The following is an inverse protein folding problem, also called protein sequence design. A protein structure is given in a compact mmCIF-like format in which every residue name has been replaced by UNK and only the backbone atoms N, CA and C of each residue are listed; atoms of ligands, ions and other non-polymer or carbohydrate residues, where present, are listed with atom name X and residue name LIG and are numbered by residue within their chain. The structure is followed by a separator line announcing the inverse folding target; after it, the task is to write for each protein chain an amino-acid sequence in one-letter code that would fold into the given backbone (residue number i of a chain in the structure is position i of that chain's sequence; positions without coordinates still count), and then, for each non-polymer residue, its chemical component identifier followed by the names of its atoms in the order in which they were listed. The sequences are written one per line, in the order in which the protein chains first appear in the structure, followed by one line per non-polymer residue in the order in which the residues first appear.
data_IF_372281829737
#
_entry.id   IF_372281829737
#
_cell.length_a   1.000
_cell.length_b   1.000
_cell.length_c   1.000
_cell.angle_alpha   90.00
_cell.angle_beta   90.00
_cell.angle_gamma   90.00
#
_symmetry.space_group_name_H-M   'P 1'
#
loop_
_entity.id
_entity.type
_entity.pdbx_description
1 polymer ?
#
# COMPACT_ATOMS: atom_id res chain seq x y z
N UNK A 1 -2.83 29.25 20.97
CA UNK A 1 -2.12 28.90 19.59
C UNK A 1 -3.11 27.48 18.72
N UNK A 2 -4.43 27.02 18.63
CA UNK A 2 -4.95 26.33 18.09
C UNK A 2 -4.49 25.63 17.06
N UNK A 3 -4.11 24.29 16.75
CA UNK A 3 -3.59 23.80 15.83
C UNK A 3 -5.06 23.11 15.23
N UNK A 4 -5.79 23.65 14.30
CA UNK A 4 -6.32 22.93 13.83
C UNK A 4 -6.28 21.35 12.67
N UNK A 5 -6.94 20.43 13.00
CA UNK A 5 -7.00 19.34 12.40
C UNK A 5 -7.09 19.58 11.09
N UNK A 6 -5.97 19.28 9.78
CA UNK A 6 -6.47 19.34 8.70
C UNK A 6 -7.01 18.55 8.46
N UNK A 7 -8.70 18.62 8.21
CA UNK A 7 -9.40 17.26 7.25
C UNK A 7 -9.15 16.92 5.97
N UNK A 8 -8.08 15.52 5.67
CA UNK A 8 -7.46 14.85 4.62
C UNK A 8 -9.06 14.60 4.05
N UNK A 9 -9.50 15.35 3.11
CA UNK A 9 -10.57 15.16 2.20
C UNK A 9 -10.06 13.76 1.33
N UNK A 10 -10.54 12.91 1.63
CA UNK A 10 -10.82 11.26 0.90
C UNK A 10 -11.72 11.77 -0.49
N UNK A 11 -10.86 11.73 -1.68
CA UNK A 11 -11.75 12.15 -2.42
C UNK A 11 -12.14 10.12 -3.07
N UNK A 12 -13.62 10.48 -3.01
CA UNK A 12 -14.62 8.98 -3.29
C UNK A 12 -13.89 8.72 -4.71
N UNK A 13 -13.46 8.13 -4.91
CA UNK A 13 -12.41 6.89 -5.93
C UNK A 13 -13.55 6.19 -6.50
N UNK A 14 -14.59 6.10 -7.67
CA UNK A 14 -15.27 5.32 -7.98
C UNK A 14 -15.02 3.82 -7.67
N UNK A 15 -15.62 2.90 -7.33
CA UNK A 15 -14.65 1.76 -6.65
C UNK A 15 -14.79 0.85 -8.40
N UNK A 16 -13.68 0.46 -8.51
CA UNK A 16 -13.60 0.06 -9.92
C UNK A 16 -13.99 -1.02 -10.22
N UNK A 17 -14.61 -1.47 -11.67
CA UNK A 17 -15.55 -2.56 -11.98
C UNK A 17 -14.50 -3.81 -12.19
N UNK A 18 -14.34 -4.46 -10.75
CA UNK A 18 -13.28 -5.92 -11.19
C UNK A 18 -12.98 -5.87 -8.92
N UNK A 19 -12.80 -7.53 -9.25
CA UNK A 19 -11.80 -7.91 -8.03
C UNK A 19 -10.22 -7.22 -8.42
N UNK A 20 -9.78 -6.60 -7.88
CA UNK A 20 -8.35 -5.76 -7.26
C UNK A 20 -7.29 -7.23 -7.27
N UNK A 21 -6.78 -7.40 -7.95
CA UNK A 21 -5.44 -8.71 -7.32
C UNK A 21 -4.57 -8.30 -6.76
N UNK A 22 -4.85 -8.38 -5.34
CA UNK A 22 -4.04 -7.93 -4.41
C UNK A 22 -2.99 -8.70 -4.22
N UNK A 23 -2.55 -9.91 -5.42
CA UNK A 23 -1.11 -10.25 -4.91
C UNK A 23 -0.56 -9.33 -6.48
N UNK A 24 -0.93 -9.13 -7.33
CA UNK A 24 -0.36 -8.32 -8.63
C UNK A 24 -0.13 -6.80 -8.27
N UNK A 25 -0.72 -6.05 -7.67
CA UNK A 25 -0.53 -4.75 -7.21
C UNK A 25 0.42 -5.11 -5.92
N UNK A 26 0.40 -6.23 -4.82
CA UNK A 26 1.73 -6.23 -3.93
C UNK A 26 3.39 -6.16 -4.90
N UNK A 27 3.07 -7.04 -5.93
CA UNK A 27 4.06 -7.35 -6.62
C UNK A 27 4.58 -5.96 -7.44
N UNK A 28 3.79 -5.47 -8.23
CA UNK A 28 4.08 -3.84 -8.80
C UNK A 28 4.97 -2.73 -8.22
N UNK A 29 4.22 -2.78 -7.26
CA UNK A 29 4.48 -1.89 -5.70
C UNK A 29 6.03 -2.20 -5.61
N UNK A 30 6.33 -3.39 -5.48
CA UNK A 30 7.53 -4.13 -4.59
C UNK A 30 8.85 -4.23 -5.13
N UNK A 31 8.06 -4.22 -6.77
CA UNK A 31 9.35 -4.13 -8.08
C UNK A 31 9.18 -2.41 -7.87
N UNK A 32 8.23 -1.58 -7.93
CA UNK A 32 9.10 -0.10 -7.92
C UNK A 32 9.77 0.13 -7.12
N UNK A 33 9.72 -0.30 -5.72
CA UNK A 33 10.37 0.10 -4.62
C UNK A 33 11.80 -0.48 -5.08
N UNK A 34 11.96 -1.92 -5.69
CA UNK A 34 13.13 -2.66 -5.83
C UNK A 34 14.15 -1.68 -6.53
N UNK A 35 13.07 -1.32 -7.92
CA UNK A 35 14.28 -0.55 -8.57
C UNK A 35 14.28 1.23 -8.51
N UNK A 36 13.74 1.97 -7.31
CA UNK A 36 14.06 2.95 -7.15
C UNK A 36 14.56 2.99 -5.92
N UNK A 37 15.02 1.99 -4.97
CA UNK A 37 15.99 2.27 -3.94
C UNK A 37 16.42 0.80 -3.64
N UNK A 38 17.59 0.53 -4.08
CA UNK A 38 17.84 -0.89 -4.51
C UNK A 38 18.53 -1.42 -3.86
N UNK A 39 19.18 0.33 -2.65
CA UNK A 39 19.75 -0.97 -1.35
C UNK A 39 19.23 -0.78 0.17
N UNK A 40 17.70 -0.33 -0.57
CA UNK A 40 16.44 0.10 0.72
C UNK A 40 16.71 -1.18 2.00
N UNK A 41 17.32 -2.30 1.40
CA UNK A 41 16.83 -3.48 2.08
C UNK A 41 17.44 -3.93 2.70
N UNK A 42 19.02 -3.21 2.63
CA UNK A 42 20.55 -3.96 3.35
C UNK A 42 20.32 -3.36 4.77
N UNK A 43 20.05 -2.17 5.10
CA UNK A 43 19.96 -1.69 6.35
C UNK A 43 18.49 -2.07 6.91
N UNK A 44 17.76 -2.98 6.08
CA UNK A 44 16.60 -3.57 6.94
C UNK A 44 16.71 -4.83 7.78
N UNK A 45 15.96 -5.29 8.38
CA UNK A 45 15.44 -6.44 9.15
C UNK A 45 15.09 -7.24 8.23
N UNK A 46 15.55 -8.28 7.71
CA UNK A 46 14.98 -9.63 7.12
C UNK A 46 13.66 -9.82 6.80
N UNK A 47 12.93 -9.69 7.63
CA UNK A 47 11.28 -9.37 7.69
C UNK A 47 10.59 -8.82 6.81
N UNK A 48 11.25 -7.40 7.16
CA UNK A 48 10.51 -5.89 6.77
C UNK A 48 10.07 -5.70 5.29
N UNK A 49 11.46 -6.42 4.07
CA UNK A 49 10.18 -6.69 3.15
C UNK A 49 8.99 -7.40 3.18
N UNK A 50 8.67 -8.41 3.80
CA UNK A 50 7.49 -9.57 3.76
C UNK A 50 6.54 -9.37 4.67
N UNK A 51 6.75 -7.82 5.26
CA UNK A 51 5.57 -7.21 6.32
C UNK A 51 5.39 -6.23 5.55
N UNK A 52 6.07 -5.58 5.00
CA UNK A 52 5.66 -4.65 3.55
C UNK A 52 4.56 -4.84 2.43
N UNK A 53 5.10 -6.13 2.19
CA UNK A 53 4.00 -6.39 0.84
C UNK A 53 3.06 -7.39 2.02
N UNK A 54 2.83 -8.28 2.84
CA UNK A 54 1.63 -8.53 3.50
C UNK A 54 0.47 -7.36 3.41
N UNK A 55 1.76 -6.20 4.72
CA UNK A 55 0.57 -4.81 4.71
C UNK A 55 -0.34 -4.73 3.40
N UNK A 56 0.33 -4.17 1.88
CA UNK A 56 -0.19 -3.99 1.06
C UNK A 56 -1.29 -4.73 0.47
N UNK A 57 -1.41 -6.35 0.74
CA UNK A 57 -2.30 -7.03 0.33
C UNK A 57 -3.17 -7.35 0.63
N UNK A 58 -3.14 -7.17 2.30
CA UNK A 58 -4.00 -6.87 3.44
C UNK A 58 -4.87 -5.35 2.93
N UNK A 59 -4.16 -4.46 2.72
CA UNK A 59 -4.59 -3.24 2.39
C UNK A 59 -5.37 -3.36 1.59
N UNK A 60 -5.55 -3.46 -0.12
CA UNK A 60 -6.23 -4.06 -1.28
C UNK A 60 -7.35 -4.54 -0.62
N UNK A 61 -6.96 -6.25 0.08
CA UNK A 61 -8.37 -7.21 0.08
C UNK A 61 -9.28 -5.99 0.99
N UNK A 62 -8.65 -5.30 1.64
CA UNK A 62 -9.91 -4.33 3.19
C UNK A 62 -10.34 -3.57 1.53
N UNK A 63 -9.79 -2.51 0.86
CA UNK A 63 -10.65 -1.96 0.22
C UNK A 63 -11.55 -2.35 -0.93
N UNK A 64 -11.63 -4.06 -1.43
CA UNK A 64 -12.19 -4.70 -2.12
C UNK A 64 -13.41 -5.00 -1.50
N UNK A 65 -13.84 -5.30 0.01
CA UNK A 65 -14.64 -5.63 0.24
C UNK A 65 -16.01 -4.67 0.22
N UNK A 66 -16.81 -4.80 -0.01
CA UNK A 66 -18.55 -3.86 0.76
C UNK A 66 -18.82 -3.77 1.95
N UNK A 67 -18.56 -2.71 2.39
CA UNK A 67 -19.06 -1.87 3.81
C UNK A 67 -20.71 -2.09 4.12
#
# INVERSE_FOLDING_TARGET
MSSTPRKRTLHLVPKPEGTIDADMVAFTVMEYIDQTYPVLWEGLPKIARVNVRNTIVRAVQQAGKPT
#
